data_IF_312300432456
#
_entry.id   IF_312300432456
#
_cell.length_a   1.000
_cell.length_b   1.000
_cell.length_c   1.000
_cell.angle_alpha   90.00
_cell.angle_beta   90.00
_cell.angle_gamma   90.00
#
_symmetry.space_group_name_H-M   'P 1'
#
loop_
_entity.id
_entity.type
_entity.pdbx_description
1 polymer ?
#
# COMPACT_ATOMS: atom_id res chain seq x y z
N UNK A 1 16.90 -9.02 -28.24
CA UNK A 1 18.14 -9.35 -27.28
C UNK A 1 17.65 -8.18 -26.03
N UNK A 2 17.11 -8.82 -25.60
CA UNK A 2 16.42 -8.63 -24.52
C UNK A 2 17.47 -8.89 -23.08
N UNK A 3 18.09 -7.53 -22.72
CA UNK A 3 18.76 -7.61 -21.56
C UNK A 3 18.97 -8.33 -20.99
N UNK A 4 20.00 -9.38 -20.00
CA UNK A 4 19.41 -10.36 -18.96
C UNK A 4 19.50 -9.20 -17.65
N UNK A 5 19.66 -7.89 -17.83
CA UNK A 5 19.72 -7.05 -16.52
C UNK A 5 17.86 -6.67 -16.67
N UNK A 6 16.98 -6.96 -17.41
CA UNK A 6 15.66 -6.48 -17.37
C UNK A 6 15.24 -7.78 -16.55
N UNK A 7 15.33 -9.09 -16.56
CA UNK A 7 14.95 -10.28 -15.64
C UNK A 7 15.10 -10.42 -14.58
N UNK A 8 15.80 -8.81 -14.10
CA UNK A 8 16.29 -8.81 -12.64
C UNK A 8 15.60 -7.52 -11.87
N UNK A 9 14.71 -6.99 -12.61
CA UNK A 9 14.55 -5.78 -11.84
C UNK A 9 13.13 -6.14 -10.94
N UNK A 10 12.99 -5.54 -10.26
CA UNK A 10 11.59 -5.82 -9.47
C UNK A 10 10.53 -5.73 -9.81
N UNK A 11 9.15 -6.74 -9.32
CA UNK A 11 8.19 -6.86 -10.82
C UNK A 11 7.18 -6.36 -9.35
N UNK A 12 6.08 -5.49 -9.11
CA UNK A 12 4.96 -5.37 -8.67
C UNK A 12 3.66 -6.73 -9.40
N UNK A 13 3.58 -7.50 -8.12
CA UNK A 13 2.12 -8.79 -9.06
C UNK A 13 1.04 -8.27 -8.35
N UNK A 14 0.12 -8.26 -9.27
CA UNK A 14 -1.54 -8.16 -8.25
C UNK A 14 -2.45 -9.74 -8.65
N UNK A 15 -2.71 -10.31 -7.55
CA UNK A 15 -3.19 -11.99 -8.13
C UNK A 15 -4.14 -11.66 -7.19
N UNK A 16 -5.52 -11.98 -7.49
CA UNK A 16 -6.60 -12.84 -6.89
C UNK A 16 -6.63 -14.34 -6.83
N UNK A 17 -6.87 -14.69 -5.45
CA UNK A 17 -6.64 -16.11 -5.23
C UNK A 17 -8.44 -16.39 -3.84
N UNK A 18 -8.84 -17.61 -4.53
CA UNK A 18 -10.03 -18.10 -3.64
C UNK A 18 -8.87 -18.65 -3.06
N UNK A 19 -9.33 -18.23 -1.22
CA UNK A 19 -8.57 -18.90 0.25
C UNK A 19 -9.52 -18.19 1.23
N UNK A 20 -10.04 -19.47 1.11
CA UNK A 20 -11.09 -20.29 2.31
C UNK A 20 -10.29 -20.20 3.74
N UNK A 21 -8.56 -20.56 3.52
CA UNK A 21 -8.20 -21.09 4.86
C UNK A 21 -7.73 -19.32 5.33
N UNK A 22 -7.80 -18.57 4.85
CA UNK A 22 -7.24 -17.25 5.00
C UNK A 22 -7.52 -16.92 6.83
N UNK A 23 -6.85 -16.94 7.56
CA UNK A 23 -7.03 -16.49 9.07
C UNK A 23 -7.86 -15.46 9.25
N UNK A 24 -7.14 -14.44 8.41
CA UNK A 24 -7.91 -13.02 8.37
C UNK A 24 -9.00 -12.88 8.20
N UNK A 25 -9.59 -13.79 7.02
CA UNK A 25 -10.65 -13.70 6.31
C UNK A 25 -12.12 -14.04 7.43
N UNK A 26 -11.63 -15.56 8.12
CA UNK A 26 -11.93 -15.93 8.74
C UNK A 26 -12.64 -14.77 9.94
N UNK A 27 -11.89 -14.54 10.61
CA UNK A 27 -11.59 -13.78 11.71
C UNK A 27 -12.72 -12.54 11.63
N UNK A 28 -12.75 -11.70 10.23
CA UNK A 28 -13.13 -10.68 9.89
C UNK A 28 -14.94 -11.39 9.56
N UNK A 29 -14.76 -12.23 9.29
CA UNK A 29 -16.41 -12.64 9.06
C UNK A 29 -17.19 -13.15 10.55
N UNK A 30 -16.16 -13.63 11.12
CA UNK A 30 -16.92 -13.71 12.24
C UNK A 30 -17.27 -12.33 13.41
N UNK A 31 -17.00 -11.68 13.07
CA UNK A 31 -16.76 -10.09 12.94
C UNK A 31 -17.54 -9.75 11.91
N UNK A 32 -18.88 -10.19 11.02
CA UNK A 32 -19.71 -9.65 10.55
C UNK A 32 -18.73 -8.22 9.79
N UNK A 33 -17.80 -8.16 9.21
CA UNK A 33 -16.72 -7.34 8.83
C UNK A 33 -16.35 -7.68 7.68
N UNK A 34 -17.21 -7.17 6.33
CA UNK A 34 -17.04 -7.62 4.85
C UNK A 34 -16.34 -6.97 4.16
N UNK A 35 -15.59 -6.21 4.90
CA UNK A 35 -14.46 -4.84 4.27
C UNK A 35 -13.38 -4.75 4.94
N UNK A 36 -12.17 -4.88 4.87
CA UNK A 36 -11.08 -5.09 5.36
C UNK A 36 -10.01 -4.78 4.32
N UNK A 37 -8.66 -4.22 4.77
CA UNK A 37 -7.91 -3.92 3.91
C UNK A 37 -6.38 -4.75 4.84
N UNK A 38 -5.62 -5.82 4.09
CA UNK A 38 -4.31 -5.99 4.82
C UNK A 38 -3.45 -5.28 4.18
N UNK A 39 -2.84 -3.79 4.95
CA UNK A 39 -1.24 -3.24 4.58
C UNK A 39 0.12 -3.28 5.05
N UNK A 40 0.30 -4.29 5.62
CA UNK A 40 1.26 -5.01 5.90
C UNK A 40 1.40 -5.97 6.16
N UNK A 41 2.25 -7.26 6.44
CA UNK A 41 2.84 -8.93 6.57
C UNK A 41 3.98 -8.90 7.51
N UNK A 42 3.96 -9.15 8.37
CA UNK A 42 5.34 -9.14 8.66
C UNK A 42 5.55 -10.73 9.38
N UNK A 43 6.85 -11.38 9.18
CA UNK A 43 7.11 -13.26 9.88
C UNK A 43 8.16 -12.45 11.23
N UNK A 44 7.21 -13.09 12.19
CA UNK A 44 7.82 -12.61 13.72
C UNK A 44 8.73 -13.85 13.80
N UNK A 45 9.52 -14.03 14.75
CA UNK A 45 10.43 -15.08 15.30
C UNK A 45 8.99 -16.62 15.89
N UNK A 46 9.60 -17.82 15.73
CA UNK A 46 8.42 -19.18 16.21
C UNK A 46 7.43 -18.99 15.05
N UNK A 47 7.42 -18.60 14.05
CA UNK A 47 6.24 -19.05 12.71
C UNK A 47 5.47 -17.93 12.98
N UNK A 48 4.84 -16.89 13.59
CA UNK A 48 4.43 -16.06 14.04
C UNK A 48 4.17 -15.57 12.94
N UNK A 49 2.75 -14.61 12.28
CA UNK A 49 2.95 -13.79 10.89
C UNK A 49 1.90 -12.73 11.67
N UNK A 50 2.77 -11.49 11.75
CA UNK A 50 2.20 -10.00 12.31
C UNK A 50 1.11 -9.59 11.11
N UNK A 51 -0.09 -9.06 11.08
CA UNK A 51 -0.46 -8.32 10.10
C UNK A 51 -1.23 -7.06 10.26
N UNK A 52 -1.00 -6.11 9.87
CA UNK A 52 -1.72 -4.97 9.77
C UNK A 52 -2.82 -4.33 9.13
N UNK A 53 -3.82 -4.45 9.86
CA UNK A 53 -5.13 -4.25 8.95
C UNK A 53 -5.68 -2.72 9.33
N UNK A 54 -6.38 -2.22 8.23
CA UNK A 54 -7.37 -1.53 8.03
C UNK A 54 -9.12 -1.56 8.20
N UNK A 55 -9.74 -1.10 8.61
CA UNK A 55 -11.27 -1.59 8.93
C UNK A 55 -12.08 -0.31 8.91
N UNK A 56 -13.12 0.27 7.99
CA UNK A 56 -14.04 1.19 8.36
C UNK A 56 -14.33 1.26 10.04
N UNK A 57 -14.24 3.06 10.27
CA UNK A 57 -14.58 2.73 11.62
C UNK A 57 -15.96 2.98 12.61
N UNK A 58 -16.83 2.48 11.60
CA UNK A 58 -17.64 2.01 11.57
C UNK A 58 -17.98 0.73 12.37
N UNK A 59 -17.17 0.00 12.68
CA UNK A 59 -17.19 -1.46 12.90
C UNK A 59 -16.42 -1.06 14.54
N UNK A 60 -15.92 0.12 15.00
CA UNK A 60 -15.34 0.42 16.16
C UNK A 60 -16.13 -0.40 17.61
N UNK A 61 -17.06 -0.21 17.64
CA UNK A 61 -17.98 -1.28 18.23
C UNK A 61 -17.23 -2.66 18.68
N UNK A 62 -16.98 -3.14 17.37
CA UNK A 62 -16.72 -4.59 17.17
C UNK A 62 -15.45 -4.87 17.76
N UNK A 63 -14.25 -4.05 18.09
CA UNK A 63 -12.77 -3.94 18.61
C UNK A 63 -13.09 -3.29 19.88
N UNK A 64 -13.79 -2.81 20.09
CA UNK A 64 -13.96 -2.60 22.02
C UNK A 64 -14.12 -3.60 22.44
N UNK A 65 -14.47 -4.52 22.46
CA UNK A 65 -15.07 -5.87 23.34
C UNK A 65 -13.54 -6.88 22.75
N UNK A 66 -12.58 -7.13 23.19
CA UNK A 66 -11.76 -7.77 22.79
C UNK A 66 -11.87 -8.93 22.43
N UNK A 67 -11.96 -9.34 21.26
CA UNK A 67 -12.82 -9.87 19.93
C UNK A 67 -11.95 -11.25 19.34
N UNK A 68 -10.81 -10.85 19.52
CA UNK A 68 -9.47 -12.20 19.29
C UNK A 68 -8.59 -12.47 20.12
N UNK A 69 -7.88 -13.48 20.45
CA UNK A 69 -7.19 -13.45 21.31
C UNK A 69 -5.39 -13.07 20.79
N UNK A 70 -5.81 -13.09 19.44
CA UNK A 70 -5.01 -12.60 18.16
C UNK A 70 -4.84 -11.53 17.84
N UNK A 71 -6.06 -10.71 18.05
CA UNK A 71 -5.66 -9.47 18.38
C UNK A 71 -4.76 -8.45 19.24
N UNK A 72 -3.49 -7.55 19.14
CA UNK A 72 -2.56 -6.91 19.92
C UNK A 72 -3.11 -5.97 20.54
N UNK A 73 -3.69 -4.98 19.36
CA UNK A 73 -3.90 -3.40 19.70
C UNK A 73 -4.64 -3.04 18.46
N UNK A 74 -5.67 -2.07 18.85
CA UNK A 74 -6.25 -1.32 17.45
C UNK A 74 -6.25 0.39 18.28
N UNK A 75 -6.30 0.90 16.76
CA UNK A 75 -6.36 2.48 16.99
C UNK A 75 -7.41 3.02 16.11
N UNK A 76 -7.75 4.04 16.49
CA UNK A 76 -8.50 4.89 15.47
C UNK A 76 -7.92 5.74 14.73
N UNK A 77 -7.54 6.19 13.53
CA UNK A 77 -6.78 6.69 12.57
C UNK A 77 -8.03 7.41 11.89
N UNK A 78 -8.66 8.76 11.82
CA UNK A 78 -9.55 9.56 11.08
C UNK A 78 -11.20 8.32 11.10
N UNK A 79 -10.91 8.31 9.99
CA UNK A 79 -12.47 7.28 9.74
C UNK A 79 -11.76 5.68 9.49
N UNK A 80 -11.21 4.94 9.87
CA UNK A 80 -10.24 3.70 9.94
C UNK A 80 -10.05 3.69 11.14
N UNK A 81 -10.10 2.19 11.77
CA UNK A 81 -9.40 1.44 12.56
C UNK A 81 -7.87 0.61 11.95
N UNK A 82 -7.02 0.96 12.83
CA UNK A 82 -5.97 0.15 12.17
C UNK A 82 -5.72 -0.78 12.77
N UNK A 83 -5.86 -2.11 13.16
CA UNK A 83 -5.47 -3.30 14.31
C UNK A 83 -4.32 -4.12 13.81
N UNK A 84 -3.37 -4.62 14.69
CA UNK A 84 -2.68 -5.56 14.77
C UNK A 84 -3.02 -6.53 15.30
N UNK A 85 -2.83 -7.73 14.19
CA UNK A 85 -3.01 -9.55 14.64
C UNK A 85 -2.08 -10.05 14.71
N UNK A 86 -2.15 -11.39 15.18
CA UNK A 86 -0.89 -12.25 15.20
C UNK A 86 -1.88 -13.36 15.16
N UNK A 87 -0.84 -13.97 13.88
CA UNK A 87 -1.81 -15.32 13.92
C UNK A 87 -0.34 -16.56 13.32
N UNK A 88 -0.65 -17.70 13.21
CA UNK A 88 0.12 -18.63 12.36
C UNK A 88 0.39 -18.36 11.04
N UNK A 89 -0.56 -17.45 10.42
CA UNK A 89 -0.28 -17.14 9.11
C UNK A 89 -1.31 -17.82 8.30
N UNK A 90 -1.19 -17.72 6.98
CA UNK A 90 -1.57 -18.55 6.35
C UNK A 90 -0.84 -19.07 4.90
N UNK A 91 -0.74 -20.23 4.25
CA UNK A 91 -0.18 -20.09 3.25
C UNK A 91 0.30 -19.37 1.79
N UNK A 92 -0.69 -18.51 1.59
CA UNK A 92 -0.61 -17.49 1.08
C UNK A 92 0.68 -16.51 1.38
N UNK A 93 0.07 -15.96 2.02
CA UNK A 93 1.21 -14.81 3.03
C UNK A 93 2.36 -15.35 3.23
N UNK A 94 2.77 -16.99 3.92
CA UNK A 94 3.89 -17.21 4.45
C UNK A 94 4.90 -17.70 2.95
N UNK A 95 4.08 -17.94 1.83
CA UNK A 95 4.54 -18.12 1.05
C UNK A 95 4.98 -16.89 0.15
N UNK A 96 4.72 -15.70 0.02
CA UNK A 96 4.84 -14.65 -0.56
C UNK A 96 6.07 -13.62 0.41
N UNK A 97 6.30 -13.60 1.19
CA UNK A 97 7.15 -13.28 2.57
C UNK A 97 8.10 -14.13 2.42
N UNK A 98 8.02 -15.62 2.44
CA UNK A 98 9.38 -16.37 2.51
C UNK A 98 9.95 -16.75 1.58
N UNK A 99 9.79 -16.19 -0.03
CA UNK A 99 10.24 -16.21 -1.16
C UNK A 99 11.09 -14.36 -0.99
N UNK A 100 11.13 -14.01 -0.26
CA UNK A 100 11.63 -12.06 -0.56
C UNK A 100 11.11 -11.32 -1.03
N UNK A 101 9.69 -11.72 -1.46
CA UNK A 101 8.64 -10.29 -1.19
C UNK A 101 7.81 -9.41 -0.39
N UNK A 102 8.01 -8.62 -0.83
CA UNK A 102 7.07 -7.68 0.22
C UNK A 102 5.48 -7.75 -0.13
N UNK A 103 4.64 -8.18 1.07
CA UNK A 103 3.19 -7.70 0.78
C UNK A 103 2.49 -6.27 0.85
N UNK A 104 2.61 -6.04 -0.10
CA UNK A 104 1.68 -4.70 -0.17
C UNK A 104 0.55 -3.95 0.59
N UNK A 105 -0.37 -5.05 0.00
CA UNK A 105 -1.87 -5.20 0.43
C UNK A 105 -2.50 -6.24 0.09
N UNK A 106 -3.73 -6.95 1.00
CA UNK A 106 -4.15 -7.69 0.53
C UNK A 106 -5.53 -7.14 1.08
N UNK A 107 -6.25 -7.19 0.67
CA UNK A 107 -8.84 -7.25 0.48
C UNK A 107 -9.07 -8.06 0.15
N UNK A 108 -9.85 -8.05 0.28
CA UNK A 108 -11.14 -8.91 0.23
C UNK A 108 -12.11 -8.25 -1.09
N UNK A 109 -12.45 -9.35 -2.48
CA UNK A 109 -13.19 -8.77 -3.02
C UNK A 109 -14.66 -9.23 -3.06
N UNK A 110 -14.64 -10.55 -2.68
CA UNK A 110 -15.95 -11.27 -2.62
C UNK A 110 -15.97 -11.87 -1.61
N UNK A 111 -16.71 -12.77 -1.33
CA UNK A 111 -16.65 -14.33 -0.61
C UNK A 111 -15.41 -15.54 -0.91
N UNK A 112 -14.70 -15.17 0.02
CA UNK A 112 -13.53 -15.68 0.04
C UNK A 112 -12.64 -15.73 -0.84
N UNK A 113 -12.36 -14.58 -1.61
CA UNK A 113 -11.70 -14.03 -2.51
C UNK A 113 -10.83 -12.79 -2.29
N UNK A 114 -9.70 -13.02 -2.17
CA UNK A 114 -8.82 -12.06 -1.78
C UNK A 114 -7.76 -11.53 -3.01
N UNK A 115 -7.63 -10.32 -3.10
CA UNK A 115 -6.42 -9.66 -4.18
C UNK A 115 -5.28 -9.60 -3.24
N UNK A 116 -4.09 -10.15 -3.88
CA UNK A 116 -2.82 -10.08 -3.17
C UNK A 116 -2.03 -8.82 -4.12
N UNK A 117 -1.43 -7.44 -3.84
CA UNK A 117 -0.34 -7.22 -4.41
C UNK A 117 1.01 -7.43 -3.89
N UNK A 118 1.65 -8.04 -4.41
CA UNK A 118 3.41 -7.80 -3.66
C UNK A 118 4.58 -7.25 -4.48
N UNK A 119 5.37 -7.15 -4.05
CA UNK A 119 6.59 -6.65 -4.90
C UNK A 119 7.56 -7.80 -4.62
N UNK A 120 8.14 -8.93 -6.14
CA UNK A 120 8.82 -9.63 -5.89
C UNK A 120 10.00 -8.44 -6.51
N UNK A 121 11.20 -9.57 -6.29
CA UNK A 121 12.46 -9.08 -6.27
C UNK A 121 13.13 -9.26 -7.83
N UNK A 122 12.41 -10.27 -8.50
CA UNK A 122 12.62 -10.34 -10.06
C UNK A 122 11.21 -11.14 -10.83
N UNK A 123 11.54 -11.11 -11.72
CA UNK A 123 10.17 -11.96 -12.24
C UNK A 123 10.50 -13.74 -12.17
N UNK A 124 11.52 -14.16 -12.43
CA UNK A 124 11.90 -15.05 -11.90
C UNK A 124 11.17 -15.67 -9.95
N UNK A 125 11.60 -14.92 -9.53
CA UNK A 125 10.56 -14.66 -8.08
C UNK A 125 9.05 -14.72 -7.78
N UNK A 126 8.65 -13.91 -8.73
CA UNK A 126 6.99 -13.61 -9.01
C UNK A 126 6.84 -14.69 -9.77
N UNK A 127 7.13 -15.64 -10.64
CA UNK A 127 6.69 -16.72 -11.06
C UNK A 127 7.17 -18.23 -10.24
N UNK A 128 8.61 -18.07 -9.36
CA UNK A 128 8.55 -18.77 -7.82
C UNK A 128 7.04 -19.12 -7.30
N UNK A 129 6.77 -17.75 -7.16
CA UNK A 129 5.65 -17.68 -5.82
C UNK A 129 4.34 -18.46 -6.40
N UNK A 130 3.80 -17.90 -7.60
CA UNK A 130 2.77 -18.15 -8.73
C UNK A 130 2.96 -19.87 -8.67
N UNK A 131 3.85 -20.63 -9.03
CA UNK A 131 3.97 -21.69 -9.55
C UNK A 131 3.93 -22.65 -8.15
N UNK A 132 4.40 -21.78 -7.09
CA UNK A 132 4.17 -22.88 -5.48
C UNK A 132 2.94 -22.31 -4.56
N UNK A 133 2.28 -21.27 -5.12
CA UNK A 133 1.11 -21.37 -4.50
C UNK A 133 -0.22 -21.98 -6.01
N UNK A 134 0.30 -22.92 -6.82
CA UNK A 134 -0.27 -23.48 -7.62
C UNK A 134 -0.62 -24.91 -7.36
N UNK A 135 1.27 -25.05 -6.60
CA UNK A 135 1.32 -26.71 -6.02
C UNK A 135 0.33 -26.83 -5.03
N UNK A 136 0.55 -25.95 -4.20
CA UNK A 136 -0.63 -26.12 -3.34
C UNK A 136 -2.01 -26.09 -3.41
N UNK A 137 -2.78 -25.93 -4.71
CA UNK A 137 -3.66 -26.37 -5.17
C UNK A 137 -4.16 -25.14 -4.76
N UNK A 138 -3.98 -23.51 -4.81
CA UNK A 138 -4.57 -22.28 -4.86
C UNK A 138 -5.57 -22.47 -6.05
N UNK A 139 -6.23 -21.95 -6.46
CA UNK A 139 -6.93 -21.09 -7.59
C UNK A 139 -6.87 -19.88 -7.99
N UNK A 140 -5.58 -19.19 -8.30
CA UNK A 140 -5.50 -18.07 -8.76
C UNK A 140 -5.52 -17.50 -10.03
N UNK A 141 -5.85 -16.03 -10.00
CA UNK A 141 -6.02 -15.54 -11.36
C UNK A 141 -5.09 -14.39 -11.40
N UNK A 142 -3.94 -14.01 -12.21
CA UNK A 142 -2.93 -13.04 -12.38
C UNK A 142 -3.44 -12.00 -12.69
N UNK A 143 -4.04 -10.71 -12.07
CA UNK A 143 -4.78 -9.57 -12.51
C UNK A 143 -3.51 -8.31 -12.60
N UNK A 144 -2.17 -8.50 -12.95
CA UNK A 144 -1.15 -7.89 -13.86
C UNK A 144 0.03 -7.94 -12.95
N UNK A 145 1.04 -7.71 -13.99
CA UNK A 145 2.55 -8.14 -13.30
C UNK A 145 3.17 -6.61 -13.97
N UNK A 146 3.71 -5.82 -13.53
CA UNK A 146 4.49 -4.55 -13.93
C UNK A 146 5.75 -4.40 -13.56
N UNK A 147 6.31 -4.05 -14.41
CA UNK A 147 7.92 -3.38 -13.79
C UNK A 147 7.80 -2.64 -12.61
N UNK A 148 8.39 -2.87 -11.23
CA UNK A 148 8.49 -2.09 -9.81
C UNK A 148 9.48 -1.22 -10.23
N UNK A 149 8.83 -0.19 -11.24
CA UNK A 149 9.51 1.36 -11.47
C UNK A 149 9.44 2.40 -9.94
N UNK A 150 10.38 2.35 -9.43
CA UNK A 150 10.86 3.12 -8.24
C UNK A 150 9.19 4.20 -8.50
N UNK A 151 9.15 4.95 -7.61
CA UNK A 151 8.29 5.87 -8.06
C UNK A 151 8.33 7.06 -8.46
N UNK A 152 7.76 6.87 -9.91
CA UNK A 152 8.16 8.02 -10.76
C UNK A 152 8.48 9.09 -9.92
N UNK A 153 9.37 9.61 -10.23
CA UNK A 153 9.41 11.37 -9.73
C UNK A 153 8.30 11.77 -10.11
N UNK A 154 7.72 12.13 -10.01
CA UNK A 154 6.73 13.10 -10.41
C UNK A 154 6.61 14.74 -10.53
N UNK A 155 7.96 14.84 -9.22
CA UNK A 155 8.15 16.13 -9.40
C UNK A 155 9.74 16.17 -9.15
N UNK A 156 10.02 17.01 -9.35
CA UNK A 156 11.47 17.29 -9.48
C UNK A 156 11.96 17.82 -7.94
N UNK A 157 13.30 17.76 -7.64
CA UNK A 157 13.66 17.79 -5.91
C UNK A 157 13.01 19.53 -5.84
N UNK A 158 13.35 20.41 -6.58
CA UNK A 158 12.89 21.93 -6.73
C UNK A 158 11.22 21.91 -6.36
N UNK A 159 10.58 20.94 -7.56
CA UNK A 159 9.35 21.27 -7.32
C UNK A 159 8.46 20.80 -5.93
N UNK A 160 9.02 19.69 -5.70
CA UNK A 160 8.86 18.81 -4.26
C UNK A 160 8.81 19.70 -3.38
N UNK A 161 10.31 20.11 -3.14
CA UNK A 161 10.48 21.43 -2.07
C UNK A 161 9.47 22.16 -1.93
N UNK A 162 9.36 22.84 -3.17
CA UNK A 162 8.60 24.09 -3.36
C UNK A 162 7.20 23.86 -2.61
N UNK A 163 6.22 23.12 -3.77
CA UNK A 163 5.33 22.36 -3.09
C UNK A 163 4.90 22.22 -2.06
N UNK A 164 5.93 21.17 -0.99
CA UNK A 164 5.70 20.92 0.18
C UNK A 164 6.06 22.02 1.34
N UNK A 165 6.80 23.08 0.93
CA UNK A 165 7.22 24.16 1.62
C UNK A 165 5.75 24.78 1.79
N UNK A 166 4.97 25.43 0.40
CA UNK A 166 3.72 26.15 0.13
C UNK A 166 2.49 25.29 0.77
N UNK A 167 2.58 24.24 1.09
CA UNK A 167 1.47 23.21 1.83
C UNK A 167 1.46 23.36 3.30
N UNK A 168 2.74 23.12 3.74
CA UNK A 168 2.99 23.69 4.99
C UNK A 168 3.08 24.92 5.87
N UNK A 169 3.62 25.71 4.92
CA UNK A 169 3.21 27.41 5.05
C UNK A 169 1.68 27.49 5.19
N UNK A 170 1.03 26.70 4.73
CA UNK A 170 -0.15 27.35 4.30
C UNK A 170 -0.82 28.41 3.28
N UNK A 171 -0.17 27.91 1.99
CA UNK A 171 -0.27 29.08 1.28
C UNK A 171 -1.53 28.22 0.37
N UNK A 172 -1.45 27.00 0.79
CA UNK A 172 -3.32 26.85 -0.02
C UNK A 172 -4.37 26.24 0.92
N UNK A 173 -4.05 26.66 2.12
CA UNK A 173 -5.28 27.13 3.20
C UNK A 173 -6.05 28.24 2.36
N UNK A 174 -7.44 28.39 3.10
CA UNK A 174 -8.15 29.15 3.13
C UNK A 174 -8.99 30.04 4.49
N UNK A 175 -8.74 30.84 4.62
CA UNK A 175 -7.55 32.40 4.28
C UNK A 175 -6.16 31.59 4.25
N UNK A 176 -5.23 32.46 2.96
CA UNK A 176 -4.25 31.84 3.01
C UNK A 176 -3.34 32.22 4.06
N UNK A 177 -2.72 31.71 4.42
CA UNK A 177 -1.57 31.81 5.63
C UNK A 177 -0.26 32.67 5.20
N UNK A 178 -0.35 32.75 3.99
CA UNK A 178 1.19 32.77 3.63
C UNK A 178 1.10 33.92 2.15
N UNK A 179 1.61 35.02 1.88
CA UNK A 179 1.78 35.49 0.43
C UNK A 179 3.44 34.43 -0.21
N UNK A 180 3.02 34.62 -1.70
CA UNK A 180 3.52 34.09 -2.88
C UNK A 180 5.20 34.44 -2.46
N UNK A 181 4.71 36.20 -2.41
CA UNK A 181 6.34 37.09 -2.00
C UNK A 181 7.02 36.84 -0.66
N UNK A 182 6.15 36.06 0.61
CA UNK A 182 7.12 35.62 1.40
C UNK A 182 7.23 34.26 1.15
N UNK A 183 6.57 33.62 0.44
CA UNK A 183 7.12 32.37 0.33
C UNK A 183 8.64 32.25 -0.15
N UNK A 184 8.75 32.85 -1.30
CA UNK A 184 9.91 33.01 -2.70
C UNK A 184 11.20 33.42 -1.86
N UNK A 185 10.91 34.41 -0.38
CA UNK A 185 11.84 34.92 -0.22
C UNK A 185 12.61 33.56 0.92
N UNK A 186 11.51 32.65 1.50
CA UNK A 186 12.28 31.80 1.97
C UNK A 186 12.97 30.99 1.48
N UNK A 187 12.38 30.39 0.19
CA UNK A 187 13.11 29.73 -1.08
C UNK A 187 14.44 30.27 -1.81
N UNK A 188 14.57 32.34 -1.62
CA UNK A 188 15.80 32.60 -1.89
C UNK A 188 15.43 32.75 -3.92
N UNK A 189 14.30 32.76 -4.20
CA UNK A 189 14.14 32.71 -5.14
C UNK A 189 13.59 34.24 -5.58
N UNK A 190 12.93 34.49 -6.77
CA UNK A 190 11.73 35.77 -7.43
C UNK A 190 10.76 35.02 -7.23
N UNK A 191 9.18 35.49 -6.94
CA UNK A 191 8.02 35.07 -6.65
C UNK A 191 7.47 34.47 -8.26
N UNK A 192 7.95 35.24 -9.58
CA UNK A 192 7.50 34.94 -10.32
C UNK A 192 7.80 33.03 -10.95
N UNK A 193 9.42 32.54 -10.42
CA UNK A 193 10.48 31.75 -10.30
C UNK A 193 9.46 30.57 -9.95
N UNK A 194 9.09 31.28 -8.55
CA UNK A 194 8.41 29.97 -7.50
C UNK A 194 7.07 30.23 -8.25
N UNK A 195 6.25 30.51 -8.35
CA UNK A 195 5.31 30.46 -9.76
C UNK A 195 5.12 29.57 -10.30
N UNK A 196 6.52 29.70 -11.49
CA UNK A 196 6.50 28.97 -12.57
C UNK A 196 6.38 27.91 -12.20
N UNK A 197 7.40 27.00 -10.99
CA UNK A 197 7.63 26.08 -10.44
C UNK A 197 6.77 25.05 -10.13
N UNK A 198 5.92 25.97 -8.76
CA UNK A 198 4.59 25.31 -8.33
C UNK A 198 3.73 24.84 -9.62
N UNK A 199 2.84 25.84 -10.37
CA UNK A 199 2.47 25.97 -11.44
C UNK A 199 2.80 24.35 -12.38
N UNK A 200 4.20 23.89 -12.61
CA UNK A 200 4.67 23.10 -13.42
C UNK A 200 4.83 21.83 -12.62
N UNK A 201 5.09 22.22 -11.10
CA UNK A 201 4.32 20.99 -10.05
C UNK A 201 3.60 20.38 -10.23
N UNK A 202 2.40 21.28 -9.69
CA UNK A 202 0.88 20.59 -9.70
C UNK A 202 0.43 20.07 -11.15
N UNK A 203 0.49 20.72 -12.07
CA UNK A 203 0.46 20.20 -13.14
C UNK A 203 0.91 18.53 -13.69
N UNK A 204 1.88 18.31 -13.19
CA UNK A 204 2.28 16.61 -13.34
C UNK A 204 1.86 16.00 -12.16
N UNK A 205 1.53 16.62 -10.73
CA UNK A 205 1.03 16.08 -10.10
C UNK A 205 -0.50 15.38 -10.53
N UNK A 206 -1.64 16.33 -11.14
CA UNK A 206 -2.64 16.65 -11.68
C UNK A 206 -2.41 15.38 -12.70
N UNK A 207 -1.44 15.47 -13.79
CA UNK A 207 -1.26 14.69 -14.98
C UNK A 207 -1.15 12.99 -14.48
N UNK A 208 -0.64 12.82 -13.03
CA UNK A 208 -0.66 11.47 -12.56
C UNK A 208 -1.32 11.31 -11.97
N UNK A 209 -2.21 11.84 -11.45
CA UNK A 209 -3.12 11.24 -10.33
C UNK A 209 -4.28 11.13 -11.35
N UNK A 210 -4.46 11.56 -12.48
CA UNK A 210 -5.66 11.24 -13.79
C UNK A 210 -5.41 10.40 -14.76
N UNK A 211 -4.06 10.18 -14.95
CA UNK A 211 -3.38 8.67 -15.67
C UNK A 211 -3.62 7.67 -14.70
N UNK A 212 -3.54 7.41 -13.16
CA UNK A 212 -3.57 6.22 -12.30
C UNK A 212 -4.69 6.07 -11.65
N UNK A 213 -5.88 6.88 -12.28
CA UNK A 213 -7.08 6.13 -12.14
C UNK A 213 -7.86 5.25 -11.93
#
# INVERSE_FOLDING_TARGET
MTSAYEENLPCRVSIEILNEKCKMLRIFRNLEIHRFNVVDVRRLPRGITRHLVRVPVEHLAKFSKRVDARMRNSVRVGEEIVAWFETDGCDVCNTIVSKGAFLITAWNTEKDKLVYTFIAPSMGAAQNIILTLETLNFELKILGIERYRRRIQVLTKKQEMALWLALEAGFFDYPKKISISDLSRKLKISPSTLSEIMRRGIRRLLEYYFENL
#
